data_IF_013816782317
#
_entry.id   IF_013816782317
#
_cell.length_a   1.000
_cell.length_b   1.000
_cell.length_c   1.000
_cell.angle_alpha   90.00
_cell.angle_beta   90.00
_cell.angle_gamma   90.00
#
_symmetry.space_group_name_H-M   'P 1'
#
loop_
_entity.id
_entity.type
_entity.pdbx_description
1 polymer ?
#
# COMPACT_ATOMS: atom_id res chain seq x y z
N UNK A 1 -16.79 -16.96 30.14
CA UNK A 1 -16.25 -15.98 30.24
C UNK A 1 -16.90 -14.11 30.67
N UNK A 2 -18.07 -13.85 30.08
CA UNK A 2 -18.18 -13.05 30.15
C UNK A 2 -19.47 -12.31 31.14
N UNK A 3 -19.64 -13.96 32.43
CA UNK A 3 -20.91 -13.04 33.51
C UNK A 3 -20.39 -12.53 34.39
N UNK A 4 -19.32 -12.17 34.54
CA UNK A 4 -18.63 -11.34 35.79
C UNK A 4 -18.80 -9.59 34.94
N UNK A 5 -18.58 -10.12 33.75
CA UNK A 5 -18.68 -8.37 32.92
C UNK A 5 -20.16 -7.27 33.50
N UNK A 6 -19.74 -6.40 34.42
CA UNK A 6 -21.25 -5.52 34.53
C UNK A 6 -21.16 -4.44 33.82
N UNK A 7 -20.45 -3.54 32.91
CA UNK A 7 -20.14 -2.34 32.72
C UNK A 7 -19.69 -2.68 31.73
N UNK A 8 -19.78 -1.37 30.55
CA UNK A 8 -19.17 -1.34 29.58
C UNK A 8 -17.79 -1.00 29.59
N UNK A 9 -16.70 -0.79 30.77
CA UNK A 9 -15.72 0.02 30.53
C UNK A 9 -14.69 -1.78 30.82
N UNK A 10 -15.40 -2.71 31.69
CA UNK A 10 -15.09 -3.64 32.11
C UNK A 10 -15.23 -4.74 30.73
N UNK A 11 -16.49 -4.86 29.81
CA UNK A 11 -16.38 -5.63 28.71
C UNK A 11 -15.35 -5.10 27.65
N UNK A 12 -14.83 -3.95 27.69
CA UNK A 12 -13.74 -3.31 26.67
C UNK A 12 -12.24 -3.79 27.21
N UNK A 13 -12.27 -3.89 28.18
CA UNK A 13 -10.93 -4.04 28.91
C UNK A 13 -10.85 -5.84 28.69
N UNK A 14 -11.95 -6.92 29.30
CA UNK A 14 -12.18 -7.82 28.77
C UNK A 14 -11.94 -8.35 27.08
N UNK A 15 -12.58 -7.45 26.21
CA UNK A 15 -12.13 -7.75 24.85
C UNK A 15 -10.29 -7.57 24.35
N UNK A 16 -10.14 -6.00 24.84
CA UNK A 16 -8.89 -5.75 24.34
C UNK A 16 -7.62 -6.99 25.04
N UNK A 17 -8.14 -7.33 26.59
CA UNK A 17 -7.00 -8.76 26.74
C UNK A 17 -7.08 -10.10 25.93
N UNK A 18 -8.61 -10.43 25.84
CA UNK A 18 -8.91 -11.55 24.87
C UNK A 18 -7.44 -11.50 23.35
N UNK A 19 -8.20 -10.01 23.24
CA UNK A 19 -7.27 -9.99 21.48
C UNK A 19 -6.16 -9.86 21.55
N UNK A 20 -5.40 -9.20 22.40
CA UNK A 20 -4.04 -9.61 22.65
C UNK A 20 -3.37 -10.59 22.65
N UNK A 21 -4.57 -11.68 23.71
CA UNK A 21 -3.62 -13.12 24.20
C UNK A 21 -3.96 -14.18 22.68
N UNK A 22 -4.81 -14.11 21.56
CA UNK A 22 -5.44 -14.50 20.87
C UNK A 22 -4.61 -14.03 19.27
N UNK A 23 -4.47 -12.88 19.58
CA UNK A 23 -3.50 -12.82 17.77
C UNK A 23 -2.71 -12.39 18.16
N UNK A 24 -1.69 -13.00 18.66
CA UNK A 24 -0.14 -13.04 18.62
C UNK A 24 0.16 -13.13 17.32
N UNK A 25 1.94 -12.85 16.89
CA UNK A 25 2.59 -12.91 15.97
C UNK A 25 2.46 -14.33 15.32
N UNK A 26 2.38 -15.56 15.87
CA UNK A 26 2.57 -16.83 15.84
C UNK A 26 0.97 -17.16 15.00
N UNK A 27 0.08 -16.15 15.39
CA UNK A 27 -1.71 -16.27 15.13
C UNK A 27 -1.39 -15.73 13.38
N UNK A 28 -0.98 -14.85 13.41
CA UNK A 28 -1.00 -14.10 12.08
C UNK A 28 -0.03 -14.65 11.33
N UNK A 29 1.10 -15.35 11.44
CA UNK A 29 2.08 -16.08 10.74
C UNK A 29 1.97 -17.33 10.56
N UNK A 30 1.13 -18.54 11.66
CA UNK A 30 0.99 -19.69 11.30
C UNK A 30 -0.29 -19.93 11.00
N UNK A 31 -1.25 -19.57 12.72
CA UNK A 31 -2.57 -20.20 12.95
C UNK A 31 -3.44 -19.67 11.94
N UNK A 32 -3.51 -18.97 11.14
CA UNK A 32 -4.09 -17.82 10.54
C UNK A 32 -4.22 -18.58 8.86
N UNK A 33 -2.74 -18.60 8.51
CA UNK A 33 -2.70 -19.29 7.18
C UNK A 33 -3.22 -20.44 7.34
N UNK A 34 -3.45 -21.20 8.39
CA UNK A 34 -3.38 -23.22 8.57
C UNK A 34 -5.06 -22.89 8.33
N UNK A 35 -5.73 -21.92 9.10
CA UNK A 35 -7.22 -21.82 9.39
C UNK A 35 -7.68 -21.52 7.70
N UNK A 36 -7.22 -20.62 7.23
CA UNK A 36 -7.36 -20.24 5.52
C UNK A 36 -7.79 -21.43 4.73
N UNK A 37 -7.08 -22.65 4.83
CA UNK A 37 -6.99 -23.95 4.20
C UNK A 37 -8.30 -24.51 4.13
N UNK A 38 -9.36 -24.06 3.93
CA UNK A 38 -10.93 -24.57 4.19
C UNK A 38 -11.38 -24.18 2.73
N UNK A 39 -12.43 -25.35 2.49
CA UNK A 39 -13.28 -24.90 1.36
C UNK A 39 -15.05 -24.94 1.64
N UNK A 40 -14.95 -24.64 3.10
CA UNK A 40 -16.61 -24.49 3.62
C UNK A 40 -17.23 -23.39 2.83
N UNK A 41 -18.37 -22.99 2.22
CA UNK A 41 -19.15 -21.80 1.19
C UNK A 41 -19.12 -20.63 2.36
N UNK A 42 -19.46 -21.23 3.68
CA UNK A 42 -19.57 -19.63 4.49
C UNK A 42 -18.71 -20.25 5.53
N UNK A 43 -17.53 -19.66 5.69
CA UNK A 43 -16.78 -19.34 6.22
C UNK A 43 -16.40 -18.05 7.02
N UNK A 44 -15.95 -17.62 8.32
CA UNK A 44 -15.76 -17.27 8.91
C UNK A 44 -14.48 -16.32 8.76
N UNK A 45 -13.71 -17.25 8.52
CA UNK A 45 -12.45 -16.57 7.74
C UNK A 45 -12.67 -15.56 6.64
N UNK A 46 -13.33 -16.34 5.97
CA UNK A 46 -13.27 -15.79 4.46
C UNK A 46 -14.27 -14.18 4.54
N UNK A 47 -15.56 -14.19 5.42
CA UNK A 47 -16.21 -13.06 6.08
C UNK A 47 -15.02 -11.86 6.73
N UNK A 48 -14.16 -12.20 7.55
CA UNK A 48 -12.95 -11.58 8.04
C UNK A 48 -11.97 -10.94 7.38
N UNK A 49 -11.59 -11.74 6.01
CA UNK A 49 -10.81 -11.53 5.21
C UNK A 49 -11.74 -10.19 3.65
N UNK A 50 -13.06 -10.64 3.44
CA UNK A 50 -13.79 -9.49 3.09
C UNK A 50 -14.00 -7.89 3.68
N UNK A 51 -14.15 -8.12 4.87
CA UNK A 51 -14.03 -7.20 5.91
C UNK A 51 -13.09 -6.19 6.36
N UNK A 52 -11.38 -7.10 6.25
CA UNK A 52 -10.10 -6.33 5.99
C UNK A 52 -10.10 -5.47 4.80
N UNK A 53 -10.90 -6.64 3.93
CA UNK A 53 -11.02 -5.45 1.94
C UNK A 53 -11.20 -4.20 2.11
N UNK A 54 -12.91 -4.47 3.18
CA UNK A 54 -13.62 -3.39 2.63
C UNK A 54 -12.93 -2.65 4.28
N UNK A 55 -11.96 -2.42 5.05
CA UNK A 55 -11.60 -1.72 6.14
C UNK A 55 -10.86 -0.72 4.95
N UNK A 56 -9.71 -1.39 4.23
CA UNK A 56 -8.61 -1.21 3.50
C UNK A 56 -8.94 -0.34 2.36
N UNK A 57 -10.35 0.17 2.47
CA UNK A 57 -10.95 0.37 1.14
C UNK A 57 -10.65 -0.12 -0.25
N UNK A 58 -10.63 -1.33 -0.01
CA UNK A 58 -10.21 -2.36 -1.63
C UNK A 58 -11.05 -2.37 -2.71
N UNK A 59 -10.20 -2.58 -3.73
CA UNK A 59 -11.39 -2.70 -4.96
C UNK A 59 -11.45 -4.48 -5.60
N UNK A 60 -12.52 -4.63 -6.13
CA UNK A 60 -12.69 -6.00 -6.83
C UNK A 60 -11.32 -6.10 -7.33
N UNK A 61 -11.27 -7.43 -8.19
CA UNK A 61 -10.10 -7.52 -9.17
C UNK A 61 -10.08 -7.42 -10.19
N UNK A 62 -9.47 -6.79 -11.04
CA UNK A 62 -9.61 -5.51 -12.46
C UNK A 62 -10.34 -4.39 -12.84
N UNK A 63 -11.39 -4.34 -11.30
CA UNK A 63 -12.43 -3.21 -11.47
C UNK A 63 -12.09 -2.15 -10.48
N UNK A 64 -12.75 -0.87 -10.51
CA UNK A 64 -12.65 0.18 -9.63
C UNK A 64 -13.71 0.10 -8.83
N UNK A 65 -15.03 -0.58 -8.73
CA UNK A 65 -15.64 -1.20 -7.71
C UNK A 65 -15.28 -1.28 -6.61
N UNK A 66 -15.86 -0.84 -5.88
CA UNK A 66 -14.97 -0.80 -4.01
C UNK A 66 -15.84 -2.39 -3.26
N UNK A 67 -15.39 -3.05 -2.56
CA UNK A 67 -15.52 -4.18 -2.36
C UNK A 67 -16.63 -4.25 -1.16
N UNK A 68 -16.92 -2.63 -0.49
CA UNK A 68 -17.83 -2.46 0.16
C UNK A 68 -18.97 -2.15 0.35
N UNK A 69 -19.09 -1.46 -1.25
CA UNK A 69 -20.38 -1.09 -2.08
C UNK A 69 -20.93 -1.93 -2.71
N UNK A 70 -19.91 -3.56 -3.50
CA UNK A 70 -20.55 -4.10 -3.42
C UNK A 70 -21.61 -5.66 -2.43
N UNK A 71 -20.86 -5.02 -1.26
CA UNK A 71 -21.41 -5.86 -0.03
C UNK A 71 -22.62 -5.52 0.83
N UNK A 72 -23.23 -3.65 0.10
CA UNK A 72 -24.01 -2.85 0.74
C UNK A 72 -25.54 -3.49 0.75
N UNK A 73 -26.26 -4.12 1.93
CA UNK A 73 -27.50 -5.05 1.77
C UNK A 73 -28.19 -4.58 1.71
N UNK A 74 -28.44 -2.84 1.48
CA UNK A 74 -29.59 -1.77 1.20
C UNK A 74 -29.41 -1.69 -0.42
N UNK A 75 -28.46 -2.07 -1.15
CA UNK A 75 -28.46 -1.78 -2.31
C UNK A 75 -29.32 -3.27 -2.87
N UNK A 76 -30.11 -3.20 -3.69
CA UNK A 76 -31.28 -4.08 -4.34
C UNK A 76 -31.11 -3.79 -6.13
N UNK A 77 -29.82 -4.58 -6.48
CA UNK A 77 -29.21 -4.99 -8.19
C UNK A 77 -30.04 -6.22 -8.17
N UNK A 78 -30.60 -6.36 -9.42
CA UNK A 78 -31.33 -7.50 -10.06
C UNK A 78 -30.08 -8.99 -9.90
N UNK A 79 -28.34 -8.33 -10.35
CA UNK A 79 -26.98 -9.23 -10.03
C UNK A 79 -25.97 -8.67 -9.15
N UNK A 80 -25.33 -9.02 -8.47
CA UNK A 80 -24.44 -8.91 -7.58
C UNK A 80 -23.33 -7.70 -8.78
N UNK A 81 -22.76 -6.91 -8.45
CA UNK A 81 -21.87 -6.16 -8.86
C UNK A 81 -20.80 -6.60 -9.19
N UNK A 82 -20.44 -7.98 -7.98
CA UNK A 82 -19.09 -8.72 -7.76
C UNK A 82 -19.47 -9.69 -7.67
N UNK A 83 -18.87 -11.31 -8.18
CA UNK A 83 -18.95 -12.77 -7.35
C UNK A 83 -17.75 -12.86 -7.24
N UNK A 84 -17.44 -14.34 -6.59
CA UNK A 84 -16.60 -14.92 -6.68
C UNK A 84 -16.06 -15.75 -7.45
N UNK A 85 -14.83 -15.39 -8.20
CA UNK A 85 -14.43 -15.84 -9.06
C UNK A 85 -12.91 -17.27 -8.63
N UNK A 86 -12.90 -18.51 -9.33
CA UNK A 86 -11.39 -18.94 -9.04
C UNK A 86 -10.57 -18.60 -9.52
N UNK A 87 -9.46 -17.77 -9.25
CA UNK A 87 -8.68 -17.67 -9.73
C UNK A 87 -7.78 -18.85 -10.70
N UNK A 88 -7.70 -20.17 -10.20
CA UNK A 88 -7.39 -21.45 -11.03
C UNK A 88 -9.04 -21.79 -10.94
N UNK A 89 -9.59 -21.57 -12.49
CA UNK A 89 -10.87 -21.99 -12.63
C UNK A 89 -11.01 -23.77 -12.28
N UNK A 90 -12.46 -24.41 -12.29
CA UNK A 90 -11.92 -25.50 -11.93
C UNK A 90 -11.73 -26.51 -13.22
N UNK A 91 -12.18 -26.10 -14.21
CA UNK A 91 -11.51 -27.07 -15.45
C UNK A 91 -10.61 -26.92 -16.08
N UNK A 92 -9.82 -25.90 -15.60
CA UNK A 92 -8.29 -26.04 -16.13
C UNK A 92 -8.17 -26.83 -14.65
N UNK A 93 -7.89 -26.76 -13.44
CA UNK A 93 -7.39 -27.89 -12.35
C UNK A 93 -7.95 -29.11 -12.59
N UNK A 94 -9.18 -29.96 -13.22
CA UNK A 94 -9.37 -31.07 -13.54
C UNK A 94 -7.76 -31.18 -14.54
N UNK A 95 -7.11 -31.26 -15.57
CA UNK A 95 -6.47 -31.65 -15.64
C UNK A 95 -5.45 -32.03 -15.34
N UNK A 96 -4.79 -31.50 -13.85
CA UNK A 96 -4.16 -31.75 -13.31
C UNK A 96 -4.46 -32.79 -12.12
N UNK A 97 -5.19 -33.45 -12.20
CA UNK A 97 -6.21 -34.17 -11.04
C UNK A 97 -6.91 -33.55 -10.05
N UNK A 98 -7.29 -31.94 -10.10
CA UNK A 98 -7.75 -31.69 -8.55
C UNK A 98 -9.39 -31.59 -9.06
N UNK A 99 -10.06 -32.66 -8.63
CA UNK A 99 -11.47 -33.49 -9.37
C UNK A 99 -12.37 -32.83 -7.74
N UNK A 100 -12.23 -32.76 -6.78
CA UNK A 100 -12.81 -32.80 -5.31
C UNK A 100 -13.06 -30.76 -5.21
N UNK A 101 -14.39 -30.67 -5.23
CA UNK A 101 -14.49 -29.52 -4.32
C UNK A 101 -13.74 -29.04 -3.00
N UNK A 102 -13.11 -30.26 -2.30
CA UNK A 102 -12.42 -30.03 -1.02
C UNK A 102 -11.00 -29.24 -1.28
N UNK A 103 -10.56 -30.02 -2.92
CA UNK A 103 -9.52 -29.28 -3.66
C UNK A 103 -9.88 -27.54 -3.71
N UNK A 104 -10.52 -27.58 -4.68
CA UNK A 104 -11.10 -26.31 -5.64
C UNK A 104 -11.31 -25.42 -5.29
N UNK A 105 -12.42 -25.41 -4.20
CA UNK A 105 -13.34 -24.27 -3.24
C UNK A 105 -12.49 -23.72 -2.32
N UNK A 106 -11.43 -23.66 -2.31
CA UNK A 106 -10.44 -22.86 -1.50
C UNK A 106 -10.73 -21.50 -0.97
N UNK A 107 -10.58 -21.34 -0.19
CA UNK A 107 -10.70 -19.55 0.37
C UNK A 107 -9.55 -18.85 -0.72
N UNK A 108 -8.13 -19.58 -0.98
CA UNK A 108 -7.27 -18.73 -1.39
C UNK A 108 -6.89 -18.99 -2.67
N UNK A 109 -8.68 -19.92 -3.26
CA UNK A 109 -8.72 -19.83 -4.94
C UNK A 109 -9.15 -19.04 -4.84
N UNK A 110 -10.52 -18.16 -4.32
CA UNK A 110 -11.25 -16.76 -4.95
C UNK A 110 -10.81 -15.69 -4.65
N UNK A 111 -11.05 -14.65 -5.70
CA UNK A 111 -11.44 -13.49 -5.51
C UNK A 111 -12.43 -13.14 -6.00
N UNK A 112 -13.06 -11.41 -6.02
CA UNK A 112 -13.77 -10.93 -5.94
C UNK A 112 -13.76 -10.42 -6.99
N UNK A 113 -14.82 -10.60 -8.35
CA UNK A 113 -14.82 -9.59 -9.67
C UNK A 113 -16.08 -9.07 -9.70
N UNK A 114 -15.88 -8.48 -11.38
CA UNK A 114 -16.95 -7.93 -11.49
C UNK A 114 -17.63 -9.30 -12.09
N UNK A 115 -19.31 -9.01 -11.95
CA UNK A 115 -20.04 -10.44 -13.14
C UNK A 115 -19.67 -10.21 -14.22
N UNK A 116 -19.22 -9.77 -15.16
CA UNK A 116 -18.64 -9.44 -16.27
C UNK A 116 -17.50 -10.08 -16.53
N UNK A 117 -16.12 -9.82 -15.98
CA UNK A 117 -15.26 -10.21 -16.25
C UNK A 117 -15.37 -11.61 -15.50
N UNK A 118 -16.33 -12.13 -14.97
CA UNK A 118 -16.12 -13.57 -13.90
C UNK A 118 -16.53 -14.70 -15.65
N UNK A 119 -17.93 -13.69 -15.95
CA UNK A 119 -18.43 -14.57 -17.30
C UNK A 119 -17.03 -14.74 -18.41
N UNK A 120 -16.85 -13.30 -18.66
CA UNK A 120 -15.23 -13.07 -19.62
C UNK A 120 -14.19 -14.12 -19.61
N UNK A 121 -13.75 -15.12 -18.31
CA UNK A 121 -12.17 -15.03 -17.82
C UNK A 121 -12.72 -16.21 -17.76
N UNK A 122 -14.61 -16.99 -17.10
CA UNK A 122 -15.18 -18.52 -17.38
C UNK A 122 -13.79 -19.28 -16.80
N UNK A 123 -13.20 -20.95 -18.02
CA UNK A 123 -12.35 -21.52 -17.54
C UNK A 123 -10.85 -21.01 -17.62
N UNK A 124 -10.69 -19.90 -18.19
CA UNK A 124 -9.35 -19.64 -18.88
C UNK A 124 -8.19 -19.56 -17.34
N UNK A 125 -7.10 -20.34 -18.26
CA UNK A 125 -6.08 -19.98 -17.09
C UNK A 125 -5.39 -18.89 -17.07
N UNK A 126 -4.86 -18.76 -15.83
CA UNK A 126 -4.29 -17.53 -15.25
C UNK A 126 -3.30 -17.02 -15.89
N UNK A 127 -2.48 -17.82 -16.61
CA UNK A 127 -1.40 -17.51 -17.57
C UNK A 127 -2.12 -17.21 -18.50
N UNK A 128 -3.14 -16.84 -18.75
CA UNK A 128 -3.69 -16.71 -20.23
C UNK A 128 -4.65 -15.46 -19.93
N UNK A 129 -5.20 -15.49 -19.27
CA UNK A 129 -6.10 -14.10 -18.85
C UNK A 129 -5.40 -12.95 -17.78
N UNK A 130 -4.75 -13.53 -16.89
CA UNK A 130 -3.95 -12.39 -15.90
C UNK A 130 -3.43 -10.93 -16.88
N UNK A 131 -2.98 -11.12 -17.37
CA UNK A 131 -2.27 -10.45 -18.48
C UNK A 131 -2.73 -9.34 -19.66
N UNK A 132 -4.00 -9.87 -19.80
CA UNK A 132 -4.90 -8.79 -21.00
C UNK A 132 -6.10 -8.60 -19.73
N UNK A 133 -5.76 -8.44 -18.36
CA UNK A 133 -6.66 -7.49 -17.40
C UNK A 133 -5.59 -6.88 -17.23
N UNK A 134 -4.14 -7.12 -16.79
CA UNK A 134 -3.23 -6.08 -15.99
C UNK A 134 -2.93 -5.23 -16.41
N UNK A 135 -2.62 -5.28 -18.19
CA UNK A 135 -2.41 -4.11 -19.02
C UNK A 135 -2.88 -3.23 -19.12
N UNK A 136 -4.50 -3.35 -18.74
CA UNK A 136 -5.30 -2.63 -18.68
C UNK A 136 -5.53 -1.23 -17.38
N UNK A 137 -4.52 -1.67 -16.72
CA UNK A 137 -4.40 -1.05 -15.22
C UNK A 137 -3.23 -0.23 -15.37
N UNK A 138 -3.07 1.08 -14.42
CA UNK A 138 -2.04 1.36 -14.26
C UNK A 138 -0.75 0.84 -13.60
N UNK A 139 0.38 0.51 -13.04
CA UNK A 139 1.10 -0.26 -12.80
C UNK A 139 1.14 -0.18 -11.38
N UNK A 140 0.75 1.60 -11.12
CA UNK A 140 0.62 1.34 -8.96
C UNK A 140 -0.84 0.97 -8.84
N UNK A 141 -1.61 1.10 -9.82
CA UNK A 141 -3.05 0.70 -9.45
C UNK A 141 -2.67 -1.01 -9.24
N UNK A 142 -2.43 -1.62 -10.32
CA UNK A 142 -2.28 -3.37 -10.54
C UNK A 142 -1.55 -3.26 -9.21
N UNK A 143 0.17 -2.75 -9.11
CA UNK A 143 0.37 -3.31 -7.47
C UNK A 143 -0.06 -3.30 -6.10
N UNK A 144 -0.87 -2.35 -6.22
CA UNK A 144 -1.92 -2.23 -4.72
C UNK A 144 -3.18 -3.36 -4.73
N UNK A 145 -3.70 -3.44 -6.30
CA UNK A 145 -4.79 -4.56 -6.29
C UNK A 145 -4.14 -5.79 -6.11
N UNK A 146 -2.64 -6.43 -6.50
CA UNK A 146 -2.44 -7.48 -6.27
C UNK A 146 -2.28 -7.62 -4.39
N UNK A 147 -1.73 -6.65 -3.82
CA UNK A 147 -1.23 -6.64 -2.22
C UNK A 147 -3.00 -6.47 -2.25
N UNK A 148 -3.97 -6.41 -2.39
CA UNK A 148 -5.26 -6.44 -1.43
C UNK A 148 -6.14 -8.03 -1.79
N UNK A 149 -5.92 -8.36 -3.27
CA UNK A 149 -5.94 -9.92 -3.40
C UNK A 149 -5.26 -10.78 -3.44
N UNK A 150 -3.85 -10.51 -2.59
CA UNK A 150 -3.03 -10.96 -2.11
C UNK A 150 -2.49 -12.17 -3.05
N UNK A 151 -2.48 -11.67 -4.05
CA UNK A 151 -1.70 -12.45 -5.19
C UNK A 151 0.04 -12.38 -5.32
N UNK A 152 0.70 -13.52 -4.70
CA UNK A 152 2.36 -13.71 -5.05
C UNK A 152 3.01 -13.10 -6.38
N UNK A 153 3.78 -12.52 -6.80
CA UNK A 153 4.63 -12.34 -7.53
C UNK A 153 4.70 -13.88 -8.55
N UNK A 154 3.96 -13.52 -9.63
CA UNK A 154 4.51 -14.19 -10.95
C UNK A 154 3.40 -15.24 -10.10
N UNK A 155 2.25 -14.66 -9.52
CA UNK A 155 1.00 -16.20 -9.80
C UNK A 155 0.86 -17.07 -10.78
N UNK A 156 0.36 -16.01 -11.86
CA UNK A 156 -0.78 -16.43 -12.73
C UNK A 156 0.41 -17.87 -13.69
N UNK A 157 1.36 -17.83 -13.51
CA UNK A 157 2.52 -18.87 -13.82
C UNK A 157 2.76 -20.35 -12.97
N UNK A 158 2.63 -19.86 -11.17
CA UNK A 158 2.65 -20.81 -10.32
C UNK A 158 2.04 -22.16 -10.59
N UNK A 159 2.27 -23.34 -9.46
CA UNK A 159 1.93 -24.45 -9.35
C UNK A 159 0.77 -23.98 -8.30
N UNK A 160 -0.03 -24.74 -8.58
CA UNK A 160 -1.82 -24.24 -7.53
C UNK A 160 -1.20 -24.77 -6.34
N UNK A 161 -0.96 -25.86 -5.99
CA UNK A 161 -0.46 -25.83 -4.49
C UNK A 161 0.57 -25.08 -3.68
N UNK A 162 1.60 -24.78 -4.65
CA UNK A 162 2.53 -23.55 -3.78
C UNK A 162 2.03 -22.34 -3.90
N UNK A 163 1.09 -21.70 -5.11
CA UNK A 163 -0.19 -20.46 -4.84
C UNK A 163 -0.60 -20.65 -3.64
N UNK A 164 -1.21 -21.76 -3.61
CA UNK A 164 -2.50 -22.01 -2.28
C UNK A 164 -1.60 -21.49 -1.18
N UNK A 165 -0.51 -21.93 -0.73
CA UNK A 165 0.18 -21.88 0.76
C UNK A 165 0.81 -20.38 0.01
N UNK A 166 1.08 -19.71 -0.84
CA UNK A 166 1.48 -18.51 -0.68
C UNK A 166 0.64 -17.44 -0.19
N UNK A 167 -0.59 -17.65 -1.16
CA UNK A 167 -1.53 -17.10 -0.96
C UNK A 167 -1.92 -16.90 0.38
N UNK A 168 -2.55 -18.07 1.00
CA UNK A 168 -2.78 -17.88 2.40
C UNK A 168 -2.23 -16.92 3.42
N UNK A 169 -0.36 -17.05 3.39
CA UNK A 169 0.22 -16.42 4.55
C UNK A 169 0.15 -14.88 3.44
N UNK A 170 -0.27 -14.42 2.36
CA UNK A 170 -0.81 -12.98 2.07
C UNK A 170 -1.67 -12.70 2.31
N UNK A 171 -2.96 -13.45 2.66
CA UNK A 171 -4.61 -13.06 2.78
C UNK A 171 -4.25 -12.59 4.17
N UNK A 172 -3.16 -13.61 5.12
CA UNK A 172 -3.22 -13.48 7.19
C UNK A 172 -2.89 -11.98 7.19
N UNK A 173 -1.65 -11.48 6.11
CA UNK A 173 -1.18 -10.15 5.90
C UNK A 173 -2.14 -9.03 5.80
N UNK A 174 -3.12 -8.90 4.37
CA UNK A 174 -4.30 -8.46 4.75
C UNK A 174 -5.73 -8.22 5.79
N UNK A 175 -5.86 -9.59 6.34
CA UNK A 175 -6.27 -9.59 7.48
C UNK A 175 -5.99 -8.76 8.70
N UNK A 176 -4.63 -8.77 8.84
CA UNK A 176 -3.79 -8.34 9.73
C UNK A 176 -3.54 -6.86 9.85
N UNK A 177 -3.61 -6.03 8.77
CA UNK A 177 -3.64 -4.99 8.29
C UNK A 177 -5.24 -4.50 8.25
N UNK A 178 -5.69 -4.72 7.89
CA UNK A 178 -7.51 -4.66 8.56
C UNK A 178 -7.68 -4.61 9.62
N UNK A 179 -7.12 -5.29 10.81
CA UNK A 179 -7.47 -5.22 11.61
C UNK A 179 -6.54 -4.50 12.73
N UNK A 180 -5.37 -4.26 12.37
CA UNK A 180 -4.99 -2.78 12.66
C UNK A 180 -5.56 -1.52 12.28
N UNK A 181 -6.12 -1.47 11.44
CA UNK A 181 -7.04 -0.20 10.65
C UNK A 181 -8.09 0.19 11.27
N UNK A 182 -8.49 -1.20 11.79
CA UNK A 182 -9.69 -1.59 13.02
C UNK A 182 -9.23 -0.57 13.96
N UNK A 183 -8.47 -1.50 14.91
CA UNK A 183 -7.90 -1.43 16.34
C UNK A 183 -7.41 0.04 16.92
N UNK A 184 -7.03 1.16 15.79
CA UNK A 184 -6.65 2.31 16.26
C UNK A 184 -7.54 3.20 15.93
N UNK A 185 -8.91 3.10 15.34
CA UNK A 185 -9.51 3.82 15.45
C UNK A 185 -9.75 4.99 14.12
N UNK A 186 -8.51 5.00 13.66
CA UNK A 186 -7.74 5.37 12.61
C UNK A 186 -6.68 4.16 11.89
N UNK A 187 -6.46 4.76 10.28
CA UNK A 187 -6.16 4.37 9.53
C UNK A 187 -4.50 3.96 10.17
N UNK A 188 -3.88 3.25 10.80
CA UNK A 188 -2.00 2.97 11.27
C UNK A 188 -2.04 2.39 9.96
N UNK A 189 -1.59 2.27 8.91
CA UNK A 189 -0.58 2.26 8.14
C UNK A 189 1.09 2.17 9.10
N UNK A 190 1.36 0.88 8.32
CA UNK A 190 2.84 0.31 9.25
C UNK A 190 3.68 1.16 8.17
N UNK A 191 4.10 2.22 9.11
CA UNK A 191 4.92 3.16 8.36
C UNK A 191 6.31 2.59 8.99
N UNK A 192 7.18 2.40 7.77
CA UNK A 192 8.46 1.97 7.96
C UNK A 192 9.16 2.68 9.25
N UNK A 193 9.78 2.81 10.39
CA UNK A 193 10.03 3.48 11.35
C UNK A 193 11.63 3.66 11.17
N UNK A 194 12.26 2.89 10.57
CA UNK A 194 13.72 2.29 10.62
C UNK A 194 14.07 2.56 9.03
N UNK A 195 15.38 2.76 8.82
CA UNK A 195 15.85 2.72 7.04
C UNK A 195 16.00 1.33 6.93
N UNK A 196 15.64 0.21 7.74
CA UNK A 196 16.34 -0.87 6.92
C UNK A 196 14.73 -1.07 6.61
N UNK A 197 13.51 -0.83 7.53
CA UNK A 197 12.33 -1.84 7.21
C UNK A 197 11.56 -0.72 5.89
N UNK A 198 12.26 0.46 5.71
CA UNK A 198 12.10 1.43 4.51
C UNK A 198 12.56 0.48 3.58
N UNK A 199 13.72 0.11 3.36
CA UNK A 199 14.66 -0.52 2.19
C UNK A 199 13.94 -1.82 2.00
N UNK A 200 13.56 -2.69 2.96
CA UNK A 200 12.77 -4.15 3.05
C UNK A 200 11.46 -3.68 2.23
N UNK A 201 10.57 -2.68 2.88
CA UNK A 201 9.35 -2.64 1.93
C UNK A 201 9.43 -1.64 0.72
N UNK A 202 10.49 -0.96 0.42
CA UNK A 202 10.48 -0.47 -0.90
C UNK A 202 9.82 0.77 -1.23
N UNK A 203 9.98 1.13 -2.62
CA UNK A 203 8.56 2.88 -2.17
C UNK A 203 7.47 2.22 -2.45
N UNK A 204 6.85 3.42 -1.81
CA UNK A 204 5.33 3.16 -1.27
C UNK A 204 4.85 4.62 -0.64
N UNK A 205 3.67 4.51 -0.26
CA UNK A 205 2.71 5.59 0.32
C UNK A 205 3.20 6.40 1.25
N UNK A 206 4.53 5.92 2.01
CA UNK A 206 5.48 6.38 2.76
C UNK A 206 6.92 6.52 2.67
N UNK A 207 7.24 6.28 2.15
CA UNK A 207 9.00 5.79 1.97
C UNK A 207 9.03 6.12 0.27
N UNK A 208 9.91 6.88 -0.24
CA UNK A 208 10.96 6.94 -1.99
C UNK A 208 11.92 7.60 -1.76
N UNK A 209 12.51 6.66 -2.80
CA UNK A 209 14.26 6.91 -3.01
C UNK A 209 13.85 7.63 -3.93
N UNK A 210 15.50 8.66 -3.51
CA UNK A 210 16.08 9.10 -4.65
C UNK A 210 17.37 8.78 -4.69
N UNK A 211 18.10 8.39 -5.58
CA UNK A 211 19.42 8.63 -5.80
C UNK A 211 20.55 9.72 -5.52
N UNK A 212 19.69 10.78 -5.49
CA UNK A 212 20.79 12.36 -5.76
C UNK A 212 19.82 13.23 -5.03
N UNK A 213 20.32 13.74 -4.25
CA UNK A 213 19.57 15.54 -4.25
C UNK A 213 19.61 16.54 -5.59
N UNK A 214 20.95 16.61 -6.00
CA UNK A 214 20.83 17.77 -7.29
C UNK A 214 21.74 17.35 -7.98
N UNK A 215 22.75 16.43 -8.10
CA UNK A 215 23.63 15.65 -9.45
C UNK A 215 22.97 14.82 -10.01
N UNK A 216 22.49 14.79 -11.54
CA UNK A 216 22.52 13.77 -12.37
C UNK A 216 23.01 13.20 -12.88
N UNK A 217 22.60 11.50 -12.52
CA UNK A 217 23.97 10.74 -12.53
C UNK A 217 24.35 10.33 -13.96
N UNK A 218 23.87 10.90 -15.04
CA UNK A 218 23.94 10.83 -16.50
C UNK A 218 24.90 11.36 -16.90
N UNK A 219 25.01 12.78 -16.22
CA UNK A 219 25.42 13.87 -17.51
C UNK A 219 26.43 14.13 -15.91
N UNK A 220 26.82 13.44 -14.28
CA UNK A 220 27.38 14.04 -13.16
C UNK A 220 27.22 15.53 -13.36
N UNK A 221 26.47 16.20 -13.57
CA UNK A 221 26.79 17.42 -13.59
C UNK A 221 25.28 18.06 -12.60
N UNK A 222 25.01 19.16 -11.75
CA UNK A 222 23.95 19.99 -10.84
C UNK A 222 22.62 19.80 -11.81
N UNK A 223 21.60 19.32 -11.67
CA UNK A 223 20.56 19.31 -12.46
C UNK A 223 19.26 20.14 -11.40
N UNK A 224 19.05 21.39 -11.90
CA UNK A 224 17.52 21.69 -11.30
C UNK A 224 16.32 20.67 -11.48
N UNK A 225 16.09 19.91 -11.79
CA UNK A 225 15.53 18.73 -12.11
C UNK A 225 15.46 17.83 -10.98
N UNK A 226 16.50 17.32 -10.42
CA UNK A 226 16.88 17.08 -9.46
C UNK A 226 16.07 17.46 -8.27
N UNK A 227 16.76 18.47 -7.72
CA UNK A 227 15.94 19.11 -6.83
C UNK A 227 14.91 19.08 -6.79
N UNK A 228 13.82 19.85 -7.88
CA UNK A 228 12.71 19.93 -7.93
C UNK A 228 12.02 18.43 -7.69
N UNK A 229 12.41 17.76 -8.24
CA UNK A 229 12.32 15.90 -7.96
C UNK A 229 11.86 15.50 -6.37
N UNK A 230 12.89 16.24 -5.25
CA UNK A 230 13.48 15.97 -4.25
C UNK A 230 11.75 16.94 -3.55
N UNK A 231 11.41 18.31 -4.09
CA UNK A 231 10.95 19.13 -3.43
C UNK A 231 9.46 18.52 -3.69
N UNK A 232 9.64 18.13 -5.00
CA UNK A 232 8.35 17.71 -5.24
C UNK A 232 7.60 16.46 -4.41
N UNK A 233 8.52 15.52 -4.18
CA UNK A 233 8.49 14.25 -3.31
C UNK A 233 7.64 14.78 -1.93
N UNK A 234 8.80 16.03 -1.08
CA UNK A 234 8.35 16.09 0.11
C UNK A 234 6.81 17.27 0.40
N UNK A 235 7.21 18.13 -1.15
CA UNK A 235 5.47 18.63 -1.26
C UNK A 235 4.51 17.37 -1.34
N UNK A 236 4.80 16.36 -1.85
CA UNK A 236 3.79 15.37 -1.55
C UNK A 236 3.39 14.49 -0.91
N UNK A 237 4.03 14.49 0.51
CA UNK A 237 4.36 13.66 1.64
C UNK A 237 3.46 14.60 2.68
N UNK A 238 3.84 16.04 2.50
CA UNK A 238 3.37 17.35 3.49
C UNK A 238 1.67 17.11 2.84
N UNK A 239 1.33 17.42 1.71
CA UNK A 239 -0.06 16.92 1.74
C UNK A 239 -0.86 15.80 1.76
N UNK A 240 -0.45 14.75 2.20
CA UNK A 240 -1.06 13.83 2.29
C UNK A 240 -0.81 12.87 3.86
N UNK A 241 -0.53 11.69 4.29
CA UNK A 241 -0.44 11.07 5.47
C UNK A 241 1.24 11.65 5.50
N UNK A 242 1.80 12.16 5.13
CA UNK A 242 3.09 12.39 5.75
C UNK A 242 4.15 10.79 5.13
N UNK A 243 5.55 10.59 5.64
CA UNK A 243 6.40 10.00 4.82
C UNK A 243 7.65 10.39 5.08
N UNK A 244 8.90 9.68 4.71
CA UNK A 244 10.38 9.80 4.85
C UNK A 244 11.04 9.93 3.25
N UNK A 245 11.22 10.70 2.77
CA UNK A 245 12.27 10.47 1.31
C UNK A 245 13.47 10.06 2.18
N UNK A 246 13.87 9.21 1.39
CA UNK A 246 15.92 8.51 1.57
C UNK A 246 16.34 9.03 0.09
N UNK A 247 17.32 9.70 0.48
CA UNK A 247 18.40 10.46 -0.89
C UNK A 247 19.56 9.45 -0.66
N UNK A 248 20.21 9.17 -1.41
CA UNK A 248 21.54 8.55 -1.57
C UNK A 248 21.36 6.58 -1.63
N UNK A 249 20.17 6.36 -2.42
CA UNK A 249 19.40 4.90 -2.71
C UNK A 249 18.76 4.57 -3.97
N UNK A 250 18.76 3.94 -4.64
CA UNK A 250 18.47 3.53 -5.38
C UNK A 250 16.86 2.68 -5.76
N UNK A 251 15.98 2.65 -6.37
CA UNK A 251 15.09 2.12 -6.42
C UNK A 251 14.45 0.85 -6.05
N UNK A 252 15.89 0.11 -5.84
CA UNK A 252 16.04 -1.30 -5.87
C UNK A 252 16.59 -1.33 -4.29
N UNK A 253 17.19 -0.30 -3.80
CA UNK A 253 17.47 -0.62 -2.46
C UNK A 253 18.97 -0.66 -2.36
N UNK A 254 19.47 -0.54 -3.27
CA UNK A 254 21.53 0.11 -3.41
C UNK A 254 21.44 1.01 -3.12
N UNK A 255 22.71 0.82 -2.00
CA UNK A 255 23.23 2.26 -1.67
C UNK A 255 24.25 2.79 -2.27
N UNK A 256 24.12 3.67 -2.67
CA UNK A 256 24.99 5.07 -3.40
C UNK A 256 25.32 5.72 -2.49
N UNK A 257 24.61 6.64 -1.56
CA UNK A 257 25.48 7.61 -0.82
C UNK A 257 25.22 8.94 -1.41
N UNK A 258 25.41 10.04 -0.68
CA UNK A 258 25.09 10.98 -0.93
C UNK A 258 26.55 12.02 -1.04
N UNK A 259 27.36 11.33 -1.21
CA UNK A 259 29.16 12.10 -1.65
C UNK A 259 28.65 12.44 -3.08
N UNK A 260 28.03 11.74 -4.07
CA UNK A 260 27.90 11.84 -5.48
C UNK A 260 27.66 13.64 -5.61
N UNK A 261 26.63 14.07 -4.68
CA UNK A 261 26.01 15.54 -4.44
C UNK A 261 27.16 16.38 -4.16
N UNK A 262 28.38 16.11 -3.72
CA UNK A 262 29.12 16.58 -4.04
C UNK A 262 29.41 18.56 -3.22
N UNK A 263 28.47 17.83 -1.79
CA UNK A 263 28.77 18.82 -0.84
C UNK A 263 29.90 19.18 0.09
N UNK A 264 30.75 19.52 0.80
CA UNK A 264 31.85 19.81 1.61
C UNK A 264 31.53 18.70 3.09
N UNK A 265 30.29 18.72 3.41
CA UNK A 265 29.95 17.97 4.71
C UNK A 265 28.18 18.08 4.81
N UNK A 266 27.39 17.71 6.14
CA UNK A 266 26.33 17.50 6.27
C UNK A 266 25.19 19.09 6.13
N UNK A 267 25.99 19.19 6.94
CA UNK A 267 25.67 20.67 6.98
C UNK A 267 25.00 21.50 6.34
N UNK A 268 26.02 21.41 5.43
CA UNK A 268 26.23 22.18 3.71
C UNK A 268 25.26 21.62 3.03
N UNK A 269 24.85 20.67 3.14
CA UNK A 269 24.06 19.85 2.18
C UNK A 269 22.24 20.18 3.18
N UNK A 270 22.45 20.03 4.17
CA UNK A 270 21.50 20.22 4.89
C UNK A 270 20.72 21.93 5.09
N UNK A 271 21.55 22.74 4.98
CA UNK A 271 21.42 24.04 4.41
C UNK A 271 21.20 24.62 3.16
N UNK A 272 21.25 23.79 2.42
CA UNK A 272 20.92 23.71 0.66
C UNK A 272 19.39 23.19 0.93
N UNK A 273 19.27 22.17 0.93
CA UNK A 273 18.00 21.56 1.32
C UNK A 273 17.08 22.87 2.26
N UNK A 274 17.01 23.25 3.50
CA UNK A 274 15.81 24.07 4.25
C UNK A 274 16.34 25.25 3.47
N UNK A 275 17.12 25.72 2.73
CA UNK A 275 16.77 26.45 1.42
C UNK A 275 15.71 26.44 0.41
N UNK A 276 16.13 25.75 0.03
CA UNK A 276 15.49 25.07 -1.48
C UNK A 276 13.89 24.96 -0.67
N UNK A 277 13.53 24.25 0.57
CA UNK A 277 12.35 24.39 1.26
C UNK A 277 11.90 25.53 1.74
N UNK A 278 12.67 26.53 2.29
CA UNK A 278 11.91 27.83 2.47
C UNK A 278 11.35 28.59 1.22
N UNK A 279 11.96 28.63 0.28
CA UNK A 279 12.42 29.08 -0.80
C UNK A 279 11.05 28.88 -1.95
N UNK A 280 10.94 27.56 -1.70
CA UNK A 280 9.70 26.98 -3.45
C UNK A 280 8.75 26.37 -2.34
N UNK A 281 8.34 25.62 -1.16
CA UNK A 281 7.66 25.95 -0.32
C UNK A 281 7.38 26.28 0.71
N UNK A 282 7.91 27.39 1.32
CA UNK A 282 7.76 28.71 2.08
C UNK A 282 8.07 28.10 3.70
N UNK A 283 8.38 29.18 4.05
CA UNK A 283 8.79 28.81 5.57
C UNK A 283 7.95 28.04 6.35
N UNK A 284 6.46 28.05 6.71
CA UNK A 284 5.59 27.11 6.99
C UNK A 284 6.17 25.76 7.06
N UNK A 285 6.13 25.47 6.35
CA UNK A 285 6.70 23.99 6.09
C UNK A 285 7.44 23.35 6.56
N UNK A 286 8.70 24.64 7.06
CA UNK A 286 9.44 23.68 7.70
C UNK A 286 9.56 23.16 8.88
N UNK A 287 8.31 23.53 9.43
CA UNK A 287 7.48 22.79 10.74
C UNK A 287 7.17 21.51 10.89
N UNK A 288 7.20 20.89 9.57
CA UNK A 288 7.12 19.54 9.62
C UNK A 288 7.91 19.02 8.73
N UNK A 289 9.17 19.47 8.55
CA UNK A 289 10.49 18.72 7.93
C UNK A 289 11.27 18.53 8.43
N UNK A 290 11.54 17.37 8.68
CA UNK A 290 13.27 16.79 9.67
C UNK A 290 14.18 15.75 9.32
N UNK A 291 15.24 16.74 8.17
CA UNK A 291 15.98 15.93 7.51
C UNK A 291 17.03 15.11 9.18
N UNK A 292 17.73 14.40 8.59
CA UNK A 292 18.95 13.39 9.41
C UNK A 292 19.70 12.70 8.98
N UNK A 293 20.57 12.10 8.77
CA UNK A 293 21.63 11.19 8.64
C UNK A 293 22.00 10.33 8.96
N UNK A 294 21.70 9.21 7.96
CA UNK A 294 21.97 7.50 8.54
C UNK A 294 23.26 6.43 7.59
N UNK A 295 24.13 6.00 8.67
CA UNK A 295 25.02 4.72 7.79
C UNK A 295 24.10 3.57 7.09
N UNK A 296 24.26 3.29 5.87
CA UNK A 296 23.54 2.49 5.27
C UNK A 296 24.76 1.39 4.28
N UNK A 297 24.88 0.53 4.91
CA UNK A 297 25.93 -0.46 3.74
C UNK A 297 27.31 0.38 3.72
N UNK A 298 27.94 1.04 4.66
CA UNK A 298 28.98 1.71 4.49
C UNK A 298 28.99 3.13 3.91
N UNK A 299 27.73 3.48 3.14
CA UNK A 299 27.72 4.55 2.54
C UNK A 299 26.95 5.45 3.39
N UNK A 300 26.65 6.65 3.36
CA UNK A 300 26.25 7.89 4.23
C UNK A 300 24.69 8.19 3.08
N UNK A 301 23.75 8.22 3.51
CA UNK A 301 22.10 8.60 3.57
C UNK A 301 21.74 9.71 3.86
N UNK A 302 20.93 10.35 3.49
CA UNK A 302 19.67 11.94 3.76
C UNK A 302 18.50 11.11 4.09
N UNK A 303 17.78 11.18 5.18
CA UNK A 303 16.34 10.77 5.28
C UNK A 303 16.09 12.18 5.10
N UNK A 304 14.76 12.60 5.26
CA UNK A 304 13.93 13.79 4.88
C UNK A 304 12.34 13.27 6.06
N UNK A 305 12.11 12.82 7.15
CA UNK A 305 10.88 12.90 7.44
C UNK A 305 10.39 14.16 7.58
N UNK A 306 8.62 13.73 7.18
CA UNK A 306 7.77 14.53 6.58
C UNK A 306 6.53 14.45 7.36
N UNK A 307 6.14 14.98 7.95
CA UNK A 307 4.66 14.90 8.68
C UNK A 307 3.74 16.06 7.85
N UNK A 308 2.55 15.07 8.06
CA UNK A 308 1.24 15.88 7.47
C UNK A 308 1.13 17.02 7.54
N UNK A 309 1.12 18.32 6.62
CA UNK A 309 0.50 19.67 7.35
C UNK A 309 -1.08 20.00 7.71
N UNK A 310 -1.17 20.79 8.10
CA UNK A 310 -2.11 21.54 8.91
C UNK A 310 -2.87 22.14 8.03
N UNK A 311 -2.04 22.76 6.58
CA UNK A 311 -2.62 23.78 5.54
C UNK A 311 -1.84 23.38 4.47
N UNK A 312 -2.42 23.29 3.31
CA UNK A 312 -2.31 23.08 1.72
C UNK A 312 -0.78 23.32 1.20
N UNK A 313 0.19 22.69 0.98
CA UNK A 313 1.53 23.17 0.99
C UNK A 313 1.49 23.25 -0.91
N UNK A 314 1.88 24.57 -1.25
CA UNK A 314 2.15 24.84 -2.86
C UNK A 314 3.85 24.91 -2.92
N UNK A 315 4.43 24.03 -3.85
CA UNK A 315 5.71 24.14 -4.78
C UNK A 315 5.50 25.15 -5.80
N UNK A 316 6.50 25.71 -5.53
CA UNK A 316 6.59 27.42 -6.66
C UNK A 316 8.06 26.96 -7.55
N UNK A 317 7.31 26.67 -9.17
CA UNK A 317 7.83 26.43 -10.01
C UNK A 317 7.86 27.01 -11.26
N UNK A 318 9.01 28.37 -11.23
CA UNK A 318 9.17 29.54 -12.50
C UNK A 318 7.79 30.12 -12.55
N UNK A 319 7.38 30.62 -11.90
CA UNK A 319 6.56 31.84 -11.36
C UNK A 319 5.10 30.76 -11.41
N UNK A 320 4.88 29.43 -11.68
CA UNK A 320 3.59 28.87 -11.08
C UNK A 320 3.55 28.32 -9.47
N UNK A 321 2.25 27.78 -8.97
CA UNK A 321 2.06 27.05 -8.46
C UNK A 321 1.52 25.89 -8.41
N UNK A 322 2.52 24.31 -7.77
CA UNK A 322 1.99 23.65 -8.23
C UNK A 322 2.08 22.73 -6.59
N UNK A 323 0.92 21.77 -6.95
CA UNK A 323 -0.12 21.19 -6.03
C UNK A 323 0.12 19.53 -6.16
N UNK A 324 0.74 18.60 -5.33
CA UNK A 324 1.67 17.15 -5.32
C UNK A 324 0.53 16.56 -4.10
N UNK A 325 0.11 15.57 -4.14
CA UNK A 325 -0.60 14.60 -3.16
C UNK A 325 0.40 13.19 -3.31
N UNK A 326 0.49 11.98 -2.71
CA UNK A 326 0.61 10.93 -2.23
C UNK A 326 -0.46 10.19 -3.28
N UNK A 327 0.25 9.30 -4.52
CA UNK A 327 -0.92 8.43 -5.04
C UNK A 327 -0.10 7.21 -5.01
N UNK A 328 -0.13 6.50 -4.21
CA UNK A 328 0.33 4.82 -3.62
C UNK A 328 1.98 5.32 -3.98
N UNK A 329 2.39 4.69 -4.71
CA UNK A 329 4.34 4.92 -4.27
C UNK A 329 5.00 5.98 -5.10
N UNK A 330 4.00 7.06 -5.68
CA UNK A 330 4.08 8.08 -6.24
C UNK A 330 4.07 9.44 -6.31
N UNK A 331 4.64 10.54 -6.56
CA UNK A 331 3.76 11.79 -6.55
C UNK A 331 3.12 12.36 -7.61
N UNK A 332 1.82 12.62 -7.46
CA UNK A 332 0.90 12.97 -8.20
C UNK A 332 0.31 14.60 -8.68
N UNK A 333 0.47 15.31 -9.23
CA UNK A 333 0.45 16.28 -9.61
C UNK A 333 -1.26 16.61 -9.66
N UNK A 334 -1.76 17.98 -9.10
CA UNK A 334 -3.44 17.81 -8.92
C UNK A 334 -3.87 19.02 -9.97
N UNK A 335 -4.51 18.64 -10.73
CA UNK A 335 -5.21 20.34 -11.42
C UNK A 335 -6.26 20.80 -10.72
N UNK A 336 -6.16 22.26 -11.06
CA UNK A 336 -7.07 23.19 -10.02
C UNK A 336 -8.40 22.89 -9.67
N UNK A 337 -8.95 21.82 -10.69
CA UNK A 337 -10.25 21.61 -10.23
C UNK A 337 -10.19 20.21 -8.54
N UNK A 338 -9.13 19.14 -9.20
CA UNK A 338 -8.74 18.21 -8.35
C UNK A 338 -8.52 18.96 -7.11
N UNK A 339 -7.57 19.72 -6.97
CA UNK A 339 -6.81 20.56 -6.37
C UNK A 339 -7.35 21.22 -4.97
N UNK A 340 -8.55 21.71 -5.10
CA UNK A 340 -9.99 22.70 -4.85
C UNK A 340 -10.92 21.64 -4.27
N UNK A 341 -10.98 20.76 -4.97
CA UNK A 341 -11.88 19.80 -4.02
C UNK A 341 -11.23 18.76 -3.09
N UNK A 342 -10.20 18.16 -3.23
CA UNK A 342 -9.07 17.62 -2.58
C UNK A 342 -9.11 18.71 -0.79
N UNK A 343 -8.22 19.66 -1.24
CA UNK A 343 -8.87 20.92 -0.42
C UNK A 343 -9.76 21.07 0.49
N UNK A 344 -10.78 21.20 -0.01
CA UNK A 344 -12.00 21.02 0.88
C UNK A 344 -12.31 19.74 1.90
N UNK A 345 -12.06 18.60 1.08
CA UNK A 345 -12.49 17.26 2.26
C UNK A 345 -10.72 17.13 2.90
N UNK A 346 -9.84 17.56 2.86
CA UNK A 346 -8.40 17.55 3.68
C UNK A 346 -8.40 18.58 4.54
N UNK A 347 -8.75 19.23 4.90
CA UNK A 347 -8.32 20.80 5.53
C UNK A 347 -9.51 21.25 5.93
N UNK A 348 -10.75 21.17 5.53
CA UNK A 348 -12.06 21.67 6.29
C UNK A 348 -12.76 20.17 6.78
#
# INVERSE_FOLDING_TARGET
ALRPVKEGEEFLKWMDRNIALELTDDFWHLNLPARLDSSAANSPMLHCYHAALSLLDARALFSEVRVWDAMDPSTKAYKNKVERHHLFPKNYLKQFGFTKPAQTNRIANYALVEWKDNISISDTPPSEYFEKYAEKLDPQVLKQMMYWHALPVSWETMDYQEFMEARRKLIANVMKDGFMRLSKGQVVEERPGTLAEMIAAGEGPYTEFKSTLRVNLHTNEKDPRMEHAILKTINGFLNSDGGTLVVGVKDDGEALGIEVDGFPNEDKMDLHLGNLIKQRLGPASMLHIKPRFEDYKGKRVLLVDCKPSKAPVYLQNGGDEEFYIRAGGSSAKLSSSQMTEYIKQRYH
#
